data_IF_502268460891
#
_entry.id   IF_502268460891
#
_cell.length_a   1.000
_cell.length_b   1.000
_cell.length_c   1.000
_cell.angle_alpha   90.00
_cell.angle_beta   90.00
_cell.angle_gamma   90.00
#
_symmetry.space_group_name_H-M   'P 1'
#
loop_
_entity.id
_entity.type
_entity.pdbx_description
1 polymer ?
#
# COMPACT_ATOMS: atom_id res chain seq x y z
N UNK A 1 -11.26 -26.45 9.15
CA UNK A 1 -10.26 -26.28 9.51
C UNK A 1 -9.12 -27.22 8.24
N UNK A 2 -9.15 -28.11 7.48
CA UNK A 2 -8.56 -28.91 6.30
C UNK A 2 -8.49 -27.80 5.07
N UNK A 3 -9.34 -26.38 4.84
CA UNK A 3 -9.54 -25.81 3.88
C UNK A 3 -8.81 -24.50 3.82
N UNK A 4 -7.62 -24.51 5.45
CA UNK A 4 -6.96 -23.72 5.45
C UNK A 4 -5.37 -23.67 5.12
N UNK A 5 -5.10 -25.05 5.06
CA UNK A 5 -3.75 -26.22 5.04
C UNK A 5 -3.34 -26.02 3.44
N UNK A 6 -4.31 -25.95 2.43
CA UNK A 6 -4.56 -26.23 0.98
C UNK A 6 -4.12 -24.41 0.34
N UNK A 7 -4.19 -23.44 0.93
CA UNK A 7 -4.49 -21.84 0.12
C UNK A 7 -2.41 -21.78 0.26
N UNK A 8 -1.71 -22.33 1.33
CA UNK A 8 -0.29 -22.22 1.84
C UNK A 8 0.26 -22.27 0.29
N UNK A 9 0.23 -23.29 -0.24
CA UNK A 9 1.46 -23.59 -1.29
C UNK A 9 1.16 -23.46 -2.90
N UNK A 10 0.78 -22.44 -2.83
CA UNK A 10 0.92 -21.56 -4.23
C UNK A 10 1.65 -20.01 -4.05
N UNK A 11 2.77 -20.27 -3.30
CA UNK A 11 3.63 -19.50 -2.82
C UNK A 11 4.56 -18.66 -4.52
N UNK A 12 4.17 -18.04 -5.69
CA UNK A 12 4.64 -17.25 -5.98
C UNK A 12 4.97 -16.22 -5.49
N UNK A 13 6.50 -15.52 -5.42
CA UNK A 13 7.19 -14.65 -5.20
C UNK A 13 6.15 -13.74 -5.46
N UNK A 14 5.42 -13.23 -4.05
CA UNK A 14 4.91 -12.22 -4.53
C UNK A 14 5.43 -10.62 -4.32
N UNK A 15 6.24 -9.61 -5.01
CA UNK A 15 6.82 -8.58 -5.21
C UNK A 15 5.88 -7.91 -4.54
N UNK A 16 6.45 -7.36 -3.91
CA UNK A 16 5.73 -6.62 -3.12
C UNK A 16 5.17 -4.75 -2.97
N UNK A 17 6.46 -4.78 -4.43
CA UNK A 17 6.86 -3.15 -4.99
C UNK A 17 7.01 -3.50 -6.48
N UNK A 18 7.24 -1.95 -6.75
CA UNK A 18 8.14 -2.01 -7.93
C UNK A 18 9.64 -1.82 -7.82
N UNK A 19 10.09 -3.49 -7.98
CA UNK A 19 11.77 -3.87 -7.79
C UNK A 19 12.08 -3.68 -9.43
N UNK A 20 13.65 -3.09 -9.07
CA UNK A 20 14.06 -3.59 -10.79
C UNK A 20 14.51 -4.47 -10.85
N UNK A 21 14.09 -5.56 -11.99
CA UNK A 21 14.28 -6.70 -12.39
C UNK A 21 15.40 -6.87 -13.41
N UNK A 22 15.44 -5.95 -14.86
CA UNK A 22 16.27 -6.01 -15.25
C UNK A 22 16.83 -4.43 -15.72
N UNK A 23 17.80 -4.17 -16.33
CA UNK A 23 18.25 -3.00 -17.46
C UNK A 23 19.04 -3.36 -18.51
N UNK A 24 18.89 -2.45 -19.45
CA UNK A 24 19.54 -2.51 -20.55
C UNK A 24 20.23 -1.05 -20.88
N UNK A 25 21.56 -0.55 -20.46
CA UNK A 25 22.66 -1.28 -20.47
C UNK A 25 22.50 -2.25 -19.03
N UNK A 26 23.17 -3.48 -18.67
CA UNK A 26 23.27 -4.22 -18.10
C UNK A 26 23.72 -3.60 -16.90
N UNK A 27 23.48 -3.62 -15.06
CA UNK A 27 24.05 -3.38 -14.18
C UNK A 27 25.71 -3.15 -13.89
N UNK A 28 26.36 -2.99 -14.03
CA UNK A 28 27.95 -2.90 -14.28
C UNK A 28 28.54 -3.16 -15.31
N UNK A 29 27.63 -3.12 -17.02
CA UNK A 29 28.25 -3.70 -18.43
C UNK A 29 29.01 -2.59 -18.47
N UNK A 30 29.52 -2.48 -19.69
CA UNK A 30 30.44 -1.74 -20.18
C UNK A 30 30.52 -2.35 -21.87
N UNK A 31 29.48 -1.01 -22.71
CA UNK A 31 28.68 -0.81 -23.76
C UNK A 31 29.91 -0.52 -24.59
N UNK A 32 30.14 -0.88 -25.79
CA UNK A 32 31.40 -0.43 -26.51
C UNK A 32 30.79 1.24 -27.19
N UNK A 33 29.73 1.58 -27.35
CA UNK A 33 29.65 2.56 -28.01
C UNK A 33 28.15 3.09 -26.99
N UNK A 34 27.92 4.19 -26.99
CA UNK A 34 26.80 4.77 -26.73
C UNK A 34 25.17 4.06 -27.07
N UNK A 35 24.29 3.43 -25.83
CA UNK A 35 23.28 3.03 -26.30
C UNK A 35 22.13 4.11 -26.64
N UNK A 36 21.33 3.49 -27.59
CA UNK A 36 20.25 5.16 -28.54
C UNK A 36 19.55 4.83 -27.00
N UNK A 37 19.03 4.07 -25.98
CA UNK A 37 18.36 3.87 -24.72
C UNK A 37 19.05 3.25 -23.60
N UNK A 38 18.56 3.99 -22.47
CA UNK A 38 18.47 3.27 -21.22
C UNK A 38 17.03 2.52 -21.22
N UNK A 39 16.96 1.25 -20.58
CA UNK A 39 15.54 0.83 -20.41
C UNK A 39 15.77 0.16 -19.12
N UNK A 40 14.62 0.18 -18.47
CA UNK A 40 14.69 -0.25 -16.78
C UNK A 40 13.66 -1.26 -17.05
N UNK A 41 13.54 -2.48 -16.46
CA UNK A 41 12.72 -2.93 -16.23
C UNK A 41 11.92 -3.18 -14.93
N UNK A 42 10.61 -3.43 -14.51
CA UNK A 42 10.14 -3.26 -12.84
C UNK A 42 9.33 -4.72 -13.19
N UNK A 43 9.28 -4.87 -11.60
CA UNK A 43 8.20 -6.12 -11.47
C UNK A 43 6.97 -5.90 -10.86
N UNK A 44 6.30 -4.37 -11.25
CA UNK A 44 5.41 -3.83 -11.15
C UNK A 44 4.76 -2.37 -12.40
N UNK A 45 3.51 -2.05 -12.70
CA UNK A 45 3.20 -1.10 -13.25
C UNK A 45 3.49 -0.34 -12.81
N UNK A 46 4.27 0.89 -13.12
CA UNK A 46 5.05 2.07 -13.02
C UNK A 46 3.64 3.46 -12.85
N UNK A 47 3.31 3.80 -11.93
CA UNK A 47 3.19 5.34 -12.52
C UNK A 47 3.42 6.37 -13.18
N UNK A 48 3.13 6.79 -14.61
CA UNK A 48 3.46 7.52 -15.58
C UNK A 48 3.85 9.19 -14.72
N UNK A 49 3.13 9.74 -13.88
CA UNK A 49 3.64 10.62 -13.70
C UNK A 49 4.78 11.03 -12.52
N UNK A 50 4.98 10.00 -11.88
CA UNK A 50 5.57 9.94 -10.70
C UNK A 50 7.21 9.64 -11.38
N UNK A 51 7.38 7.96 -11.93
CA UNK A 51 8.04 7.30 -12.07
C UNK A 51 9.34 7.76 -13.04
N UNK A 52 10.47 8.41 -12.40
CA UNK A 52 11.79 9.10 -13.61
C UNK A 52 13.32 8.08 -13.39
N UNK A 53 13.91 8.52 -14.60
CA UNK A 53 15.64 8.38 -14.30
C UNK A 53 15.92 9.26 -14.95
N UNK A 54 17.07 9.71 -13.91
CA UNK A 54 18.24 10.66 -14.40
C UNK A 54 19.63 9.78 -14.77
N UNK A 55 20.44 10.77 -15.50
CA UNK A 55 21.58 10.42 -16.15
C UNK A 55 22.92 10.89 -15.46
N UNK A 56 23.65 10.55 -14.42
CA UNK A 56 24.76 10.75 -14.38
C UNK A 56 26.51 10.82 -14.40
N UNK A 57 27.43 11.62 -14.91
CA UNK A 57 28.34 10.68 -15.31
C UNK A 57 29.60 10.71 -14.41
N UNK A 58 30.65 10.55 -14.43
CA UNK A 58 31.87 9.93 -13.45
C UNK A 58 32.15 11.03 -12.85
N UNK A 59 31.68 12.71 -13.17
CA UNK A 59 32.32 13.64 -12.72
C UNK A 59 30.81 14.07 -11.53
N UNK A 60 29.89 13.02 -11.63
CA UNK A 60 28.87 13.96 -10.46
C UNK A 60 27.53 14.60 -11.48
N UNK A 61 28.24 15.10 -12.64
CA UNK A 61 27.44 15.89 -13.22
C UNK A 61 25.78 15.10 -13.95
N UNK A 62 24.91 15.86 -14.11
CA UNK A 62 23.56 15.27 -14.84
C UNK A 62 23.69 15.79 -16.09
N UNK A 63 23.90 14.88 -16.66
CA UNK A 63 23.93 14.80 -18.09
C UNK A 63 22.56 14.48 -19.13
N UNK A 64 21.88 14.00 -18.59
CA UNK A 64 20.31 13.85 -18.78
C UNK A 64 19.26 14.25 -17.15
N UNK A 65 18.52 14.87 -17.31
CA UNK A 65 17.92 15.00 -16.16
C UNK A 65 16.14 14.22 -16.58
N UNK A 66 15.95 13.80 -17.33
CA UNK A 66 14.88 12.79 -17.38
C UNK A 66 13.70 13.50 -17.89
N UNK A 67 12.46 13.10 -17.01
CA UNK A 67 12.31 11.98 -16.83
C UNK A 67 12.44 10.64 -17.36
N UNK A 68 12.85 10.68 -18.74
CA UNK A 68 12.01 9.34 -19.34
C UNK A 68 10.51 9.22 -19.27
N UNK A 69 10.13 7.97 -20.61
CA UNK A 69 8.62 7.55 -20.14
C UNK A 69 8.22 6.17 -19.98
N UNK A 70 7.23 6.11 -18.99
CA UNK A 70 6.87 4.88 -19.08
C UNK A 70 6.52 4.02 -20.12
N UNK A 71 6.82 3.22 -20.98
CA UNK A 71 5.90 2.28 -22.01
C UNK A 71 4.30 2.57 -21.85
N UNK A 72 3.92 2.88 -22.88
CA UNK A 72 2.71 2.27 -22.86
C UNK A 72 2.15 1.28 -23.03
N UNK A 73 2.74 0.42 -23.88
CA UNK A 73 2.71 -0.92 -24.39
C UNK A 73 3.00 -2.11 -23.18
N UNK A 74 3.95 -1.75 -22.60
CA UNK A 74 4.26 -2.31 -21.36
C UNK A 74 4.48 -1.17 -19.72
N UNK A 75 3.76 -1.01 -19.06
CA UNK A 75 3.91 -0.01 -18.18
C UNK A 75 4.87 -0.43 -17.12
N UNK A 76 6.02 -1.73 -17.10
CA UNK A 76 6.73 -1.84 -16.09
C UNK A 76 7.78 -1.27 -16.55
N UNK A 77 7.83 -0.92 -17.74
CA UNK A 77 9.07 -0.38 -18.68
C UNK A 77 8.98 1.19 -18.22
N UNK A 78 10.33 1.45 -17.79
CA UNK A 78 10.65 3.18 -17.91
C UNK A 78 11.77 3.00 -19.02
N UNK A 79 11.87 3.94 -20.11
CA UNK A 79 12.60 4.38 -20.92
C UNK A 79 13.50 5.57 -20.77
N UNK A 80 14.42 5.76 -21.28
CA UNK A 80 15.16 7.03 -21.65
C UNK A 80 16.08 7.19 -22.60
N UNK A 81 15.61 7.59 -23.51
CA UNK A 81 15.82 7.85 -24.56
C UNK A 81 17.30 8.89 -24.81
N UNK A 82 18.91 7.93 -25.13
CA UNK A 82 19.68 8.92 -24.96
C UNK A 82 20.57 9.12 -26.47
N UNK A 83 21.38 10.62 -25.79
CA UNK A 83 21.53 11.22 -27.65
C UNK A 83 23.14 10.54 -27.92
N UNK A 84 24.08 11.36 -27.60
CA UNK A 84 25.95 10.87 -28.06
C UNK A 84 26.14 11.17 -26.82
N UNK A 85 26.72 9.60 -25.80
CA UNK A 85 27.09 9.62 -24.78
C UNK A 85 28.62 9.29 -25.06
N UNK A 86 29.96 10.49 -24.66
CA UNK A 86 31.24 10.20 -24.43
C UNK A 86 31.59 8.86 -24.16
N UNK A 87 32.66 8.32 -24.26
CA UNK A 87 33.52 7.58 -23.42
C UNK A 87 33.53 8.32 -22.04
N UNK A 88 32.58 7.17 -20.91
CA UNK A 88 32.67 7.68 -19.92
C UNK A 88 31.89 6.65 -18.75
N UNK A 89 31.79 6.49 -17.62
CA UNK A 89 30.90 5.75 -16.38
C UNK A 89 29.96 6.65 -16.14
N UNK A 90 28.88 6.32 -16.21
CA UNK A 90 27.48 7.04 -15.96
C UNK A 90 26.78 5.94 -14.86
N UNK A 91 26.05 6.76 -14.20
CA UNK A 91 25.38 5.91 -13.06
C UNK A 91 23.66 7.01 -13.59
N UNK A 92 22.36 5.83 -13.88
CA UNK A 92 21.16 5.93 -14.00
C UNK A 92 20.54 6.36 -12.90
N UNK A 93 20.41 7.33 -11.74
CA UNK A 93 19.22 6.88 -10.70
C UNK A 93 17.87 7.30 -11.13
N UNK A 94 17.08 6.21 -10.58
CA UNK A 94 15.86 6.39 -10.85
C UNK A 94 15.35 6.21 -9.32
N UNK A 95 14.21 6.71 -9.72
CA UNK A 95 12.91 7.05 -8.69
C UNK A 95 11.35 6.32 -9.09
N UNK A 96 10.62 5.37 -8.57
CA UNK A 96 9.63 4.40 -9.42
C UNK A 96 8.41 5.04 -8.24
N UNK A 97 7.09 4.47 -8.39
CA UNK A 97 5.75 4.83 -7.75
C UNK A 97 5.40 3.17 -8.98
N UNK A 98 4.97 2.37 -8.08
CA UNK A 98 3.80 0.52 -8.40
C UNK A 98 1.95 1.68 -8.36
N UNK A 99 1.85 1.22 -9.56
CA UNK A 99 -0.27 1.84 -9.66
C UNK A 99 -0.70 0.77 -8.42
N UNK A 100 0.26 -0.29 -8.14
CA UNK A 100 -0.40 -1.34 -7.63
C UNK A 100 -0.79 -1.10 -5.88
N UNK A 101 0.16 -0.75 -4.93
CA UNK A 101 0.82 -0.98 -3.94
C UNK A 101 0.80 0.92 -3.16
N UNK A 102 1.63 1.67 -4.47
CA UNK A 102 1.60 3.10 -4.68
C UNK A 102 2.58 3.53 -3.76
N UNK A 103 3.42 2.14 -3.13
CA UNK A 103 5.05 2.53 -2.92
C UNK A 103 6.25 3.03 -3.77
N UNK A 104 7.01 3.78 -3.17
CA UNK A 104 8.00 4.25 -3.69
C UNK A 104 9.44 3.73 -3.74
N UNK A 105 10.09 3.42 -4.78
CA UNK A 105 11.22 2.97 -4.87
C UNK A 105 12.59 3.51 -5.55
N UNK A 106 13.33 3.50 -4.72
CA UNK A 106 14.74 4.24 -5.66
C UNK A 106 15.93 3.45 -5.80
N UNK A 107 16.90 3.37 -7.16
CA UNK A 107 17.77 2.83 -6.70
C UNK A 107 18.95 3.53 -8.17
N UNK A 108 19.71 2.97 -8.41
CA UNK A 108 20.93 2.72 -9.17
C UNK A 108 21.09 1.83 -10.52
N UNK A 109 21.74 2.54 -11.39
CA UNK A 109 21.86 1.12 -12.50
C UNK A 109 23.30 2.09 -13.02
N UNK A 110 24.75 1.87 -12.65
CA UNK A 110 26.02 2.09 -13.22
C UNK A 110 26.33 1.23 -14.42
N UNK A 111 26.66 1.50 -14.83
CA UNK A 111 27.12 1.32 -16.61
C UNK A 111 28.37 2.38 -17.32
N UNK A 112 29.35 1.48 -18.64
CA UNK A 112 30.27 2.54 -19.21
C UNK A 112 29.79 2.09 -20.47
N UNK A 113 30.26 3.21 -21.40
CA UNK A 113 30.46 3.76 -22.30
C UNK A 113 31.88 4.18 -22.78
N UNK A 114 32.53 2.79 -23.74
CA UNK A 114 33.92 2.77 -23.67
C UNK A 114 34.79 2.56 -23.02
N UNK A 115 34.34 2.50 -21.88
CA UNK A 115 35.20 2.47 -20.56
C UNK A 115 34.52 1.93 -19.55
N UNK A 116 35.31 0.69 -18.71
CA UNK A 116 34.65 0.25 -17.77
C UNK A 116 33.84 0.94 -16.82
N UNK A 117 32.73 0.42 -16.38
CA UNK A 117 31.38 1.03 -15.48
C UNK A 117 32.17 1.66 -13.91
N UNK A 118 32.54 2.37 -13.44
CA UNK A 118 32.90 3.01 -12.11
C UNK A 118 32.67 1.76 -10.44
N UNK A 119 33.48 0.77 -10.36
CA UNK A 119 32.90 0.02 -9.03
C UNK A 119 32.85 0.79 -7.77
N UNK A 120 32.83 1.67 -7.83
CA UNK A 120 32.64 2.47 -6.64
C UNK A 120 31.18 2.83 -6.45
N UNK A 121 30.83 3.46 -7.87
CA UNK A 121 29.04 3.39 -8.44
C UNK A 121 28.56 2.19 -8.15
N UNK A 122 28.40 1.11 -7.68
CA UNK A 122 27.97 -0.36 -7.22
C UNK A 122 28.08 0.13 -5.83
N UNK A 123 28.99 0.54 -5.35
CA UNK A 123 28.96 0.72 -3.41
C UNK A 123 28.04 1.69 -3.41
N UNK A 124 27.15 1.26 -2.23
CA UNK A 124 26.21 2.04 -1.46
C UNK A 124 26.87 3.60 -1.01
N UNK A 125 26.39 4.58 -0.60
CA UNK A 125 27.54 5.48 -0.16
C UNK A 125 27.61 5.11 1.73
N UNK A 126 28.59 5.44 2.16
CA UNK A 126 29.36 4.83 3.00
C UNK A 126 28.59 5.37 4.49
N UNK A 127 27.55 4.40 5.24
CA UNK A 127 26.74 4.69 6.28
C UNK A 127 25.63 4.71 5.91
N UNK A 128 25.01 4.78 4.67
CA UNK A 128 23.94 4.39 3.49
C UNK A 128 23.30 2.95 4.66
N UNK A 129 21.29 3.13 4.97
CA UNK A 129 20.96 1.85 5.79
C UNK A 129 20.70 0.93 4.89
N UNK A 130 21.42 -0.53 5.35
CA UNK A 130 21.15 -1.80 5.08
C UNK A 130 19.97 -1.42 4.30
N UNK A 131 19.48 -1.98 2.99
CA UNK A 131 17.85 -1.88 2.64
C UNK A 131 17.26 -3.24 2.94
N UNK A 132 18.44 -4.61 3.83
CA UNK A 132 17.98 -5.44 3.75
C UNK A 132 17.79 -5.31 5.60
N UNK A 133 18.27 -4.77 6.43
CA UNK A 133 17.91 -4.88 7.63
C UNK A 133 17.31 -3.59 8.67
N UNK A 134 17.49 -2.17 7.79
CA UNK A 134 16.94 -1.27 7.67
C UNK A 134 15.60 -1.30 8.18
N UNK A 135 14.89 -1.16 9.89
CA UNK A 135 13.32 -1.61 10.29
C UNK A 135 12.55 -0.22 9.16
N UNK A 136 11.76 -0.71 8.94
CA UNK A 136 10.29 0.36 7.89
C UNK A 136 10.70 1.31 9.22
N UNK A 137 10.35 2.64 8.46
CA UNK A 137 9.62 4.08 8.87
C UNK A 137 8.72 3.45 10.30
N UNK A 138 9.14 4.55 11.47
CA UNK A 138 8.52 4.35 12.66
C UNK A 138 6.95 5.25 12.25
N UNK A 139 6.83 6.33 11.94
CA UNK A 139 5.41 6.91 11.22
C UNK A 139 4.59 5.80 10.17
N UNK A 140 5.11 5.16 9.71
CA UNK A 140 4.44 4.21 8.60
C UNK A 140 4.10 2.99 9.54
N UNK A 141 4.99 2.53 10.04
CA UNK A 141 4.48 1.39 11.05
C UNK A 141 3.67 1.42 12.08
N UNK A 142 3.24 2.44 12.77
CA UNK A 142 2.32 3.21 13.43
C UNK A 142 1.69 3.13 12.90
N UNK A 143 0.97 4.08 12.20
CA UNK A 143 -0.28 4.33 10.97
C UNK A 143 -0.77 2.99 10.57
N UNK A 144 -0.25 2.32 9.94
CA UNK A 144 -0.45 0.43 9.67
C UNK A 144 -1.05 -0.11 10.88
N UNK A 145 -0.21 -0.07 11.96
CA UNK A 145 -0.98 -0.41 13.42
C UNK A 145 -2.45 0.16 13.55
N UNK A 146 -2.38 1.40 13.71
CA UNK A 146 -3.80 1.89 13.99
C UNK A 146 -4.93 1.60 13.42
N UNK A 147 -4.70 1.99 11.46
CA UNK A 147 -5.40 1.35 10.90
C UNK A 147 -6.14 -0.28 11.30
N UNK A 148 -5.11 -0.97 11.45
CA UNK A 148 -5.76 -2.75 11.38
C UNK A 148 -6.29 -2.73 12.75
N UNK A 149 -6.10 -1.94 14.16
CA UNK A 149 -6.24 -2.14 15.26
C UNK A 149 -7.84 -1.23 15.26
N UNK A 150 -7.81 -0.09 14.12
CA UNK A 150 -9.08 0.28 14.43
C UNK A 150 -10.11 -0.52 13.20
N UNK A 151 -9.74 -1.31 12.33
CA UNK A 151 -10.73 -2.22 11.74
C UNK A 151 -10.92 -3.63 12.32
N UNK A 152 -9.65 -4.07 13.50
CA UNK A 152 -10.49 -4.79 14.36
C UNK A 152 -11.64 -4.74 15.57
N UNK A 153 -11.38 -3.36 15.81
CA UNK A 153 -12.45 -3.16 16.59
C UNK A 153 -13.68 -2.50 16.01
N UNK A 154 -14.19 -1.79 15.07
CA UNK A 154 -14.90 -2.09 14.56
C UNK A 154 -15.45 -3.16 13.61
N UNK A 155 -14.58 -4.05 12.80
CA UNK A 155 -15.33 -5.06 12.47
C UNK A 155 -15.54 -6.25 13.49
N UNK A 156 -15.23 -6.13 14.57
CA UNK A 156 -14.57 -6.98 15.89
C UNK A 156 -15.66 -6.87 16.41
N UNK A 157 -16.27 -5.81 16.79
CA UNK A 157 -17.79 -5.17 17.60
C UNK A 157 -18.92 -5.55 17.01
N UNK A 158 -19.03 -5.16 15.49
CA UNK A 158 -19.95 -5.40 15.38
C UNK A 158 -20.55 -7.09 14.35
N UNK A 159 -19.76 -7.73 14.25
CA UNK A 159 -19.56 -9.57 14.24
C UNK A 159 -19.50 -9.71 15.33
N UNK A 160 -19.27 -9.25 16.49
CA UNK A 160 -19.48 -10.06 18.07
C UNK A 160 -21.13 -9.48 18.42
N UNK A 161 -21.66 -8.76 17.52
CA UNK A 161 -23.16 -8.28 18.38
C UNK A 161 -24.07 -9.16 17.49
N UNK A 162 -23.15 -9.96 16.01
CA UNK A 162 -24.48 -10.52 15.56
C UNK A 162 -24.23 -12.01 16.08
N UNK A 163 -23.15 -12.24 15.76
CA UNK A 163 -23.09 -13.53 15.89
C UNK A 163 -22.54 -14.18 17.45
N UNK A 164 -22.03 -13.33 18.14
CA UNK A 164 -22.16 -14.03 19.51
C UNK A 164 -22.99 -13.11 20.76
N UNK A 165 -22.99 -11.99 20.76
CA UNK A 165 -24.11 -11.72 21.54
C UNK A 165 -25.70 -11.74 21.39
N UNK A 166 -26.20 -11.16 20.70
CA UNK A 166 -27.35 -11.55 20.11
C UNK A 166 -27.94 -13.30 20.03
N UNK A 167 -27.18 -13.88 19.25
CA UNK A 167 -27.98 -15.80 20.01
C UNK A 167 -27.61 -15.67 21.59
N UNK A 168 -26.67 -15.27 22.10
CA UNK A 168 -26.28 -15.75 23.79
C UNK A 168 -27.46 -14.79 24.38
N UNK A 169 -28.11 -13.72 24.52
CA UNK A 169 -28.80 -12.67 24.76
C UNK A 169 -30.41 -13.31 24.45
N UNK A 170 -30.35 -14.07 23.11
CA UNK A 170 -31.80 -15.00 22.66
C UNK A 170 -31.75 -16.21 23.68
N UNK A 171 -30.72 -16.60 23.68
CA UNK A 171 -31.07 -17.60 24.71
C UNK A 171 -30.97 -17.60 26.54
N UNK A 172 -30.34 -16.75 26.96
CA UNK A 172 -31.09 -15.88 28.21
C UNK A 172 -32.26 -15.53 28.57
N UNK A 173 -32.64 -14.84 27.46
CA UNK A 173 -33.92 -13.92 27.81
C UNK A 173 -35.11 -14.53 28.12
N UNK A 174 -35.64 -15.50 29.04
CA UNK A 174 -36.55 -15.93 29.52
C UNK A 174 -36.73 -16.07 30.85
N UNK A 175 -35.00 -16.06 31.11
CA UNK A 175 -34.92 -16.54 32.58
C UNK A 175 -35.19 -15.13 34.04
N UNK A 176 -34.57 -13.62 33.46
CA UNK A 176 -34.18 -12.79 34.44
C UNK A 176 -34.49 -11.56 33.71
N UNK A 177 -35.13 -10.28 34.58
CA UNK A 177 -35.51 -9.77 34.00
C UNK A 177 -34.30 -8.32 33.59
N UNK A 178 -33.39 -9.02 34.04
CA UNK A 178 -31.80 -8.46 33.75
C UNK A 178 -31.65 -8.08 32.85
N UNK A 179 -32.48 -8.87 31.87
CA UNK A 179 -31.75 -9.10 30.35
C UNK A 179 -31.63 -7.91 29.45
N UNK A 180 -32.52 -6.71 29.57
CA UNK A 180 -32.43 -5.56 29.16
C UNK A 180 -31.20 -4.74 29.44
N UNK A 181 -30.61 -4.42 30.68
CA UNK A 181 -30.11 -3.46 31.37
C UNK A 181 -28.70 -4.21 30.71
N UNK A 182 -28.16 -5.92 30.69
CA UNK A 182 -27.01 -6.28 30.08
C UNK A 182 -27.12 -5.63 28.44
N UNK A 183 -28.36 -6.22 28.03
CA UNK A 183 -28.20 -5.32 26.39
C UNK A 183 -27.68 -4.41 25.85
N UNK A 184 -28.49 -2.95 27.02
CA UNK A 184 -28.30 -1.95 26.35
C UNK A 184 -26.49 -1.54 27.12
N UNK A 185 -26.07 -2.10 27.76
CA UNK A 185 -24.65 -2.14 28.41
C UNK A 185 -23.47 -2.55 27.30
N UNK A 186 -23.99 -4.08 26.91
CA UNK A 186 -23.43 -4.31 26.19
C UNK A 186 -23.20 -3.77 24.45
N UNK A 187 -24.48 -2.95 24.21
CA UNK A 187 -24.91 -2.06 23.16
C UNK A 187 -23.67 -1.18 23.18
N UNK A 188 -23.79 -0.48 23.97
CA UNK A 188 -23.29 0.59 24.72
C UNK A 188 -21.66 0.70 24.46
N UNK A 189 -21.14 -0.71 24.94
CA UNK A 189 -19.52 -0.92 24.72
C UNK A 189 -19.55 -1.30 23.40
N UNK A 190 -19.96 -2.10 22.61
CA UNK A 190 -19.40 -2.19 21.16
C UNK A 190 -19.74 -0.98 20.11
N UNK A 191 -20.53 0.11 20.22
CA UNK A 191 -21.09 1.00 19.75
C UNK A 191 -19.98 2.20 19.89
N UNK A 192 -19.48 1.98 21.05
CA UNK A 192 -18.20 3.01 21.35
C UNK A 192 -16.67 1.91 20.55
N UNK A 193 -16.66 0.69 20.42
CA UNK A 193 -15.28 0.40 19.64
C UNK A 193 -15.82 0.50 18.26
N UNK A 194 -17.21 0.14 17.57
CA UNK A 194 -16.83 0.70 16.14
C UNK A 194 -16.79 1.94 15.69
N UNK A 195 -17.20 3.15 16.90
CA UNK A 195 -17.54 4.49 16.58
C UNK A 195 -16.34 5.09 16.42
N UNK A 196 -15.19 4.30 17.76
CA UNK A 196 -14.13 4.87 17.30
C UNK A 196 -13.26 4.06 16.14
N UNK A 197 -13.30 2.63 16.18
CA UNK A 197 -12.46 1.98 15.55
C UNK A 197 -12.86 2.79 13.95
N UNK A 198 -13.95 2.87 13.21
CA UNK A 198 -14.37 3.81 12.71
C UNK A 198 -13.45 5.19 12.17
N UNK A 199 -13.71 5.55 13.58
CA UNK A 199 -12.92 6.89 13.22
C UNK A 199 -11.35 6.85 13.10
N UNK A 200 -10.89 5.82 13.74
CA UNK A 200 -9.29 5.57 13.71
C UNK A 200 -9.41 4.80 12.23
N UNK A 201 -9.81 4.25 11.71
CA UNK A 201 -9.68 3.79 10.06
C UNK A 201 -9.78 5.14 9.57
N UNK A 202 -10.71 5.92 9.65
CA UNK A 202 -10.68 7.45 8.19
C UNK A 202 -9.55 8.05 8.54
N UNK A 203 -9.21 8.40 10.16
CA UNK A 203 -8.04 9.13 10.02
C UNK A 203 -6.61 8.51 9.80
N UNK A 204 -6.40 7.34 10.25
CA UNK A 204 -5.18 6.42 9.88
C UNK A 204 -5.22 6.42 8.29
N UNK A 205 -6.07 6.29 7.46
CA UNK A 205 -6.21 6.04 5.82
C UNK A 205 -6.24 7.51 5.39
N UNK A 206 -6.58 8.56 5.72
CA UNK A 206 -6.01 10.30 5.59
C UNK A 206 -4.18 10.54 5.63
N UNK A 207 -4.07 10.48 7.03
CA UNK A 207 -2.64 10.21 7.54
C UNK A 207 -1.68 9.97 6.79
N UNK A 208 -2.07 8.57 6.65
CA UNK A 208 -0.95 7.52 5.54
C UNK A 208 -0.93 8.23 4.02
N UNK A 209 -2.56 8.83 3.82
CA UNK A 209 -2.41 9.45 1.96
C UNK A 209 -1.19 10.79 2.31
N UNK A 210 -1.24 11.94 3.39
CA UNK A 210 -0.64 12.86 3.86
C UNK A 210 1.17 11.95 4.04
N UNK A 211 1.95 11.66 4.46
CA UNK A 211 2.50 10.97 4.54
C UNK A 211 3.17 10.42 3.36
N UNK A 212 2.86 9.46 2.53
CA UNK A 212 2.75 9.22 1.27
C UNK A 212 3.06 10.30 0.40
N UNK A 213 2.13 11.44 0.27
CA UNK A 213 2.42 12.70 0.12
C UNK A 213 3.71 13.65 -0.27
N UNK A 214 3.75 13.46 1.35
CA UNK A 214 4.87 14.01 1.97
C UNK A 214 6.41 13.75 1.43
N UNK A 215 6.52 12.72 1.51
CA UNK A 215 7.62 11.29 1.07
C UNK A 215 7.58 11.92 -0.61
N UNK A 216 7.29 11.97 -0.97
CA UNK A 216 7.31 13.08 -2.21
C UNK A 216 7.55 14.15 -2.50
N UNK A 217 6.89 14.94 -1.60
CA UNK A 217 6.47 16.58 -1.98
C UNK A 217 8.52 17.51 -1.63
N UNK A 218 9.10 18.07 -2.74
CA UNK A 218 10.19 18.93 -1.68
C UNK A 218 9.33 19.73 -0.42
N UNK A 219 9.93 20.43 0.51
CA UNK A 219 9.94 20.81 1.81
C UNK A 219 8.70 22.13 1.39
N UNK A 220 7.65 22.32 -0.10
CA UNK A 220 7.02 23.10 0.10
C UNK A 220 5.50 22.67 0.09
N UNK A 221 4.80 23.90 0.40
CA UNK A 221 3.08 23.26 0.72
C UNK A 221 2.18 23.01 -0.75
N UNK A 222 2.90 23.73 -2.01
CA UNK A 222 2.54 23.64 -3.45
C UNK A 222 3.03 22.27 -3.70
N UNK A 223 4.41 21.87 -4.02
CA UNK A 223 4.30 20.35 -4.07
C UNK A 223 3.71 19.44 -3.28
N UNK A 224 3.62 19.37 -2.12
CA UNK A 224 2.38 18.63 -1.00
C UNK A 224 1.13 19.11 -1.67
N UNK A 225 0.54 19.44 -2.03
CA UNK A 225 -0.75 19.38 -2.51
C UNK A 225 -1.04 18.80 -4.03
N UNK A 226 0.03 19.72 -5.19
CA UNK A 226 0.48 18.83 -5.95
C UNK A 226 0.29 16.85 -5.95
N UNK A 227 1.41 16.95 -5.08
CA UNK A 227 1.69 15.37 -4.80
C UNK A 227 0.27 14.87 -4.12
N UNK A 228 -0.65 15.24 -3.46
CA UNK A 228 -1.77 14.69 -2.87
C UNK A 228 -2.65 14.43 -4.17
N UNK A 229 -2.93 15.63 -4.84
CA UNK A 229 -4.10 15.38 -6.39
C UNK A 229 -3.41 14.60 -7.17
N UNK A 230 -1.80 13.99 -7.29
CA UNK A 230 -1.41 13.13 -8.44
C UNK A 230 -2.04 11.48 -7.04
N UNK A 231 -1.97 11.46 -6.29
CA UNK A 231 -1.96 10.18 -5.21
C UNK A 231 -3.57 10.18 -5.00
N UNK A 232 -4.16 11.33 -5.23
CA UNK A 232 -6.20 11.15 -5.33
C UNK A 232 -6.67 10.48 -6.63
N UNK A 233 -5.66 10.97 -7.41
CA UNK A 233 -6.11 10.30 -8.77
C UNK A 233 -5.34 9.01 -8.94
N UNK A 234 -4.76 8.58 -8.60
CA UNK A 234 -4.30 7.06 -8.57
C UNK A 234 -5.22 5.98 -8.14
N UNK A 235 -4.90 4.69 -8.61
CA UNK A 235 -5.44 3.85 -7.81
C UNK A 235 -5.30 3.58 -6.67
N UNK A 236 -4.07 3.86 -5.76
CA UNK A 236 -4.14 3.92 -4.67
C UNK A 236 -4.29 5.13 -3.65
N UNK A 237 -4.38 5.84 -4.15
CA UNK A 237 -5.40 6.97 -3.78
C UNK A 237 -6.43 6.66 -3.50
N UNK A 238 -7.65 6.57 -4.48
CA UNK A 238 -8.85 5.93 -4.44
C UNK A 238 -9.15 4.62 -3.61
N UNK A 239 -8.18 3.60 -3.02
CA UNK A 239 -8.58 2.89 -2.17
C UNK A 239 -8.33 3.31 -0.36
N UNK A 240 -7.39 4.46 -0.68
CA UNK A 240 -7.47 5.32 0.37
C UNK A 240 -8.67 5.98 0.88
N UNK A 241 -8.78 6.56 -0.13
CA UNK A 241 -10.45 7.79 -0.01
C UNK A 241 -11.39 6.53 0.45
N UNK A 242 -11.56 5.55 -0.59
CA UNK A 242 -12.66 4.86 0.15
C UNK A 242 -12.65 4.12 1.65
N UNK A 243 -11.45 3.69 1.96
CA UNK A 243 -11.44 3.35 3.10
C UNK A 243 -11.96 4.47 4.03
N UNK A 244 -10.88 5.64 3.95
CA UNK A 244 -11.64 6.39 4.58
C UNK A 244 -12.93 7.01 4.82
N UNK A 245 -13.91 7.16 3.55
CA UNK A 245 -15.23 6.86 3.45
C UNK A 245 -15.78 5.74 4.45
N UNK A 246 -15.51 4.54 4.26
CA UNK A 246 -15.96 3.28 5.45
C UNK A 246 -15.89 3.35 6.46
N UNK A 247 -14.58 3.91 6.58
CA UNK A 247 -14.62 4.29 8.10
C UNK A 247 -15.47 5.74 9.01
N UNK A 248 -15.41 6.31 7.93
CA UNK A 248 -16.77 7.51 8.23
C UNK A 248 -17.97 7.30 8.49
N UNK A 249 -18.49 6.24 7.37
CA UNK A 249 -19.82 5.56 7.22
C UNK A 249 -19.62 4.60 8.56
N UNK A 250 -19.03 4.04 9.12
CA UNK A 250 -18.73 2.88 10.43
C UNK A 250 -18.70 3.63 11.79
N UNK A 251 -18.39 5.09 11.82
CA UNK A 251 -18.46 5.80 12.72
C UNK A 251 -20.12 6.56 12.79
N UNK A 252 -20.97 6.50 11.89
CA UNK A 252 -21.65 7.56 11.18
C UNK A 252 -22.66 6.08 11.97
N UNK A 253 -22.74 5.24 11.49
CA UNK A 253 -23.40 4.09 11.60
C UNK A 253 -23.89 3.81 12.87
N UNK A 254 -22.25 3.51 13.79
CA UNK A 254 -22.39 3.48 15.26
C UNK A 254 -23.36 4.60 16.29
N UNK A 255 -23.64 5.54 15.67
CA UNK A 255 -24.29 6.56 16.07
C UNK A 255 -26.08 6.03 16.42
N UNK A 256 -26.66 4.94 15.01
CA UNK A 256 -27.55 5.13 14.57
C UNK A 256 -27.94 3.45 14.70
N UNK A 257 -27.11 2.29 15.59
CA UNK A 257 -27.40 0.86 16.25
C UNK A 257 -28.20 1.01 16.86
N UNK A 258 -28.93 0.18 16.94
CA UNK A 258 -30.33 -0.55 18.46
C UNK A 258 -29.46 -1.28 18.93
N UNK A 259 -30.44 -1.64 20.23
CA UNK A 259 -29.86 -2.91 20.76
C UNK A 259 -29.17 -3.64 20.49
N UNK A 260 -27.99 -4.38 20.85
CA UNK A 260 -27.35 -5.65 19.83
C UNK A 260 -27.88 -6.94 19.70
N UNK A 261 -28.33 -7.32 21.25
CA UNK A 261 -29.35 -8.63 21.40
C UNK A 261 -30.88 -8.50 20.60
N UNK A 262 -31.95 -6.96 21.29
CA UNK A 262 -33.07 -7.29 21.30
C UNK A 262 -33.43 -6.50 20.10
N UNK A 263 -32.57 -5.55 19.29
CA UNK A 263 -33.01 -4.79 17.91
C UNK A 263 -33.18 -5.36 16.77
N UNK A 264 -33.30 -5.22 15.72
CA UNK A 264 -33.31 -5.17 14.54
C UNK A 264 -31.69 -5.50 13.83
N UNK A 265 -31.26 -6.65 13.23
CA UNK A 265 -29.99 -7.11 12.91
C UNK A 265 -29.31 -5.91 12.14
N UNK A 266 -30.43 -6.04 11.26
CA UNK A 266 -29.82 -5.23 9.82
C UNK A 266 -28.93 -3.86 10.10
N UNK A 267 -29.22 -3.31 10.44
CA UNK A 267 -28.42 -2.05 11.06
C UNK A 267 -26.67 -2.63 11.26
N UNK A 268 -26.80 -3.75 12.43
CA UNK A 268 -25.08 -3.85 12.33
C UNK A 268 -24.81 -5.27 11.64
N UNK A 269 -25.46 -5.63 10.36
CA UNK A 269 -25.14 -6.32 9.13
C UNK A 269 -24.48 -5.24 8.46
N UNK A 270 -25.34 -3.69 8.51
CA UNK A 270 -24.47 -3.00 7.37
C UNK A 270 -22.95 -2.67 7.71
N UNK A 271 -22.89 -2.73 9.42
CA UNK A 271 -21.56 -1.91 9.88
C UNK A 271 -20.40 -3.27 9.63
N UNK A 272 -20.73 -4.31 10.30
CA UNK A 272 -19.98 -5.90 9.20
C UNK A 272 -19.37 -5.68 7.64
N UNK A 273 -20.34 -5.27 6.86
CA UNK A 273 -19.83 -5.29 5.59
C UNK A 273 -19.24 -4.01 5.26
N UNK A 274 -20.05 -2.89 5.92
CA UNK A 274 -18.49 -1.48 5.77
C UNK A 274 -17.47 -1.82 6.49
N UNK A 275 -17.12 -2.69 7.45
CA UNK A 275 -15.95 -2.99 8.15
C UNK A 275 -15.57 -3.64 6.87
N UNK A 276 -15.78 -5.25 6.09
CA UNK A 276 -15.33 -5.71 5.50
C UNK A 276 -14.85 -5.04 3.83
N UNK A 277 -16.01 -4.52 3.60
CA UNK A 277 -15.40 -2.73 2.44
C UNK A 277 -14.25 -2.41 2.89
N UNK A 278 -13.93 -2.15 3.99
CA UNK A 278 -12.70 -1.21 4.47
C UNK A 278 -11.12 -2.16 4.47
N UNK A 279 -11.38 -3.63 5.01
CA UNK A 279 -10.90 -4.59 5.03
C UNK A 279 -9.89 -4.71 3.56
N UNK A 280 -11.51 -5.26 2.62
CA UNK A 280 -11.10 -5.08 1.40
C UNK A 280 -9.95 -4.19 0.49
N UNK A 281 -10.35 -2.82 0.97
CA UNK A 281 -9.39 -1.57 0.63
C UNK A 281 -8.15 -1.75 0.96
N UNK A 282 -7.86 -2.47 1.93
CA UNK A 282 -6.73 -3.10 2.54
C UNK A 282 -6.06 -4.15 1.52
N UNK A 283 -6.75 -5.36 1.75
CA UNK A 283 -6.35 -6.07 0.83
C UNK A 283 -5.99 -6.24 -0.71
N UNK A 284 -6.53 -5.45 -1.12
CA UNK A 284 -6.58 -4.99 -2.92
C UNK A 284 -5.65 -4.05 -2.85
N UNK A 285 -5.16 -3.16 -2.01
CA UNK A 285 -3.71 -2.49 -2.10
C UNK A 285 -2.45 -3.55 -0.79
N UNK A 286 -2.71 -4.46 -1.34
CA UNK A 286 -1.47 -5.60 -0.43
C UNK A 286 -0.76 -6.17 -1.24
N UNK A 287 -0.28 -7.23 -1.11
CA UNK A 287 0.61 -8.16 -2.08
C UNK A 287 -0.16 -9.45 -2.97
N UNK A 288 -1.28 -9.75 -2.66
CA UNK A 288 -1.99 -10.49 -3.22
C UNK A 288 -2.63 -9.59 -4.51
N UNK A 289 -2.81 -8.33 -4.40
CA UNK A 289 -3.28 -8.09 -5.90
C UNK A 289 -2.53 -8.16 -6.70
N UNK A 290 -0.94 -8.07 -6.36
CA UNK A 290 0.24 -7.83 -7.71
C UNK A 290 0.35 -9.51 -7.81
N UNK A 291 -0.49 -10.61 -7.37
CA UNK A 291 0.00 -11.28 -8.11
C UNK A 291 -0.49 -11.93 -9.17
N UNK A 292 0.37 -12.86 -10.39
CA UNK A 292 0.13 -12.80 -11.29
C UNK A 292 -1.28 -13.63 -12.37
N UNK A 293 -1.07 -14.56 -11.32
CA UNK A 293 -1.80 -16.32 -11.41
C UNK A 293 -3.25 -16.55 -10.49
N UNK A 294 -2.90 -15.62 -9.15
CA UNK A 294 -4.64 -16.14 -8.41
C UNK A 294 -4.97 -14.69 -7.77
N UNK A 295 -5.16 -13.02 -8.20
CA UNK A 295 -5.10 -12.15 -7.73
C UNK A 295 -6.78 -12.32 -6.95
N UNK A 296 -7.67 -12.77 -6.96
CA UNK A 296 -8.73 -12.37 -6.28
C UNK A 296 -8.96 -13.28 -5.00
N UNK A 297 -8.01 -14.76 -5.22
CA UNK A 297 -7.94 -15.69 -4.05
C UNK A 297 -6.63 -15.28 -3.00
N UNK A 298 -5.84 -14.57 -4.00
CA UNK A 298 -4.90 -13.96 -3.06
C UNK A 298 -5.57 -12.68 -2.10
N UNK A 299 -6.25 -12.01 -2.92
CA UNK A 299 -6.81 -10.97 -2.48
C UNK A 299 -7.57 -11.29 -1.15
N UNK A 300 -8.84 -12.45 -1.24
CA UNK A 300 -9.51 -13.27 -0.53
C UNK A 300 -8.62 -13.73 0.38
N UNK A 301 -7.43 -14.19 0.40
CA UNK A 301 -7.08 -15.02 1.52
C UNK A 301 -6.14 -13.70 2.57
N UNK A 302 -5.59 -12.75 1.57
CA UNK A 302 -5.58 -11.56 2.61
C UNK A 302 -6.13 -10.99 3.72
N UNK A 303 -7.68 -11.15 2.79
CA UNK A 303 -8.72 -10.27 3.67
C UNK A 303 -8.86 -11.19 5.06
N UNK A 304 -8.96 -12.32 4.45
CA UNK A 304 -9.39 -13.48 5.84
C UNK A 304 -7.96 -13.44 6.72
N UNK A 305 -6.90 -13.21 6.35
CA UNK A 305 -5.41 -13.06 7.12
C UNK A 305 -5.64 -11.67 8.05
N UNK A 306 -6.74 -10.80 7.33
CA UNK A 306 -6.09 -9.13 8.01
C UNK A 306 -7.55 -9.50 8.72
N UNK A 307 -8.43 -10.21 9.12
CA UNK A 307 -9.95 -10.29 9.41
C UNK A 307 -9.79 -11.28 10.42
N UNK A 308 -8.68 -12.16 10.77
CA UNK A 308 -8.65 -13.03 11.58
C UNK A 308 -8.08 -12.51 12.82
#
# INVERSE_FOLDING_TARGET
>A
MLALALAGRAGGQAHAHANLVRSEPAVGSTAPSAPEALVLVFSETLDTRYSRVKLIDSRGRVVDEGPGTVDAADPHILRLALGDLPEDSYVAEWRNRSTVDGHIRAGIVPFGVGVAADPTALLPPLGAPDPLTAPPPLAETVLRWLGLVGLALAGGGATFALWVWRPAHAAAAPSHGGAGAADLAMTAFVRRQVLVGGAVVAVAAVLRMFQQAAADADASASALAASLAALAGSRSGAMAVARAGCGLGLAWQARRLPAAGSGPHRPWAVAAGLAAAAVLTVATSGHGAASPTLPVLAIAADALHVGA
#
